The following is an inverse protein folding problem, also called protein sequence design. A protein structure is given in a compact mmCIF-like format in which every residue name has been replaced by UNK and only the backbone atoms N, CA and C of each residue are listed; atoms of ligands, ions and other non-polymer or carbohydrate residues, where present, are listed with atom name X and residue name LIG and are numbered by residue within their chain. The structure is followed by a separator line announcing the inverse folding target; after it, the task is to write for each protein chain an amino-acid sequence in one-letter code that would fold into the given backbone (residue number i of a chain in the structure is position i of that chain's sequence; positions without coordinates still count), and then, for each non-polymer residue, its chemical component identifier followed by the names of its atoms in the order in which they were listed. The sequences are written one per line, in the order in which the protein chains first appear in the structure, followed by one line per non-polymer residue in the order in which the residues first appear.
data_IF_775745850618
#
_entry.id   IF_775745850618
#
_cell.length_a   1.000
_cell.length_b   1.000
_cell.length_c   1.000
_cell.angle_alpha   90.00
_cell.angle_beta   90.00
_cell.angle_gamma   90.00
#
_symmetry.space_group_name_H-M   'P 1'
#
loop_
_entity.id
_entity.type
_entity.pdbx_description
1 polymer ?
#
# COMPACT_ATOMS: atom_id res chain seq x y z
N UNK A 1 -12.16 0.39 21.33
CA UNK A 1 -10.75 0.85 21.10
C UNK A 1 -10.97 0.92 20.04
N UNK A 2 -9.45 2.60 19.96
CA UNK A 2 -9.47 2.65 18.61
C UNK A 2 -7.97 2.10 17.98
N UNK A 3 -7.74 1.12 16.87
CA UNK A 3 -7.00 0.41 16.44
C UNK A 3 -6.18 1.18 15.71
N UNK A 4 -6.76 2.74 15.28
CA UNK A 4 -5.50 3.33 14.21
C UNK A 4 -4.15 3.59 14.80
N UNK A 5 -3.74 3.52 16.22
CA UNK A 5 -2.09 3.83 16.66
C UNK A 5 -1.28 2.54 15.88
N UNK A 6 -2.50 1.43 15.87
CA UNK A 6 -1.40 -0.08 15.78
C UNK A 6 -1.32 -0.82 14.39
N UNK A 7 -2.28 -0.14 13.80
CA UNK A 7 -2.17 -0.94 12.01
C UNK A 7 -2.87 0.04 11.40
N UNK A 8 -2.17 0.54 10.58
CA UNK A 8 -2.66 1.24 9.42
C UNK A 8 -2.29 0.49 7.71
N UNK A 9 -3.53 0.70 7.05
CA UNK A 9 -3.44 0.05 5.34
C UNK A 9 -3.21 1.08 4.58
N UNK A 10 -2.47 0.57 3.67
CA UNK A 10 -1.47 1.80 2.49
C UNK A 10 -1.67 0.83 1.05
N UNK A 11 -1.70 1.02 0.03
CA UNK A 11 -1.54 0.41 -0.97
C UNK A 11 -0.07 1.43 -1.94
N UNK A 12 0.06 1.27 -3.17
CA UNK A 12 1.19 1.62 -4.20
C UNK A 12 0.23 2.39 -5.67
N UNK A 13 0.81 3.56 -5.72
CA UNK A 13 0.60 4.03 -6.82
C UNK A 13 1.53 5.05 -7.47
N UNK A 14 1.47 5.67 -9.02
CA UNK A 14 2.44 5.98 -9.50
C UNK A 14 1.78 6.80 -10.81
N UNK A 15 2.24 7.35 -11.35
CA UNK A 15 1.95 8.37 -12.82
C UNK A 15 3.24 8.90 -13.12
N UNK A 16 2.37 8.76 -14.47
CA UNK A 16 3.48 9.28 -16.01
C UNK A 16 2.92 9.99 -17.06
N UNK A 17 3.41 10.99 -17.82
CA UNK A 17 3.06 11.63 -18.85
C UNK A 17 3.19 10.60 -20.02
N UNK A 18 2.32 10.03 -20.75
CA UNK A 18 1.63 9.04 -22.10
C UNK A 18 1.33 10.09 -22.88
N UNK A 19 2.18 10.47 -23.77
CA UNK A 19 1.70 10.94 -25.20
C UNK A 19 1.02 12.74 -24.91
N UNK A 20 1.53 13.24 -23.80
CA UNK A 20 1.11 14.19 -23.50
C UNK A 20 0.32 14.40 -22.57
N UNK A 21 -0.52 13.17 -22.15
CA UNK A 21 -1.61 13.40 -21.19
C UNK A 21 -0.94 12.51 -19.88
N UNK A 22 -1.14 13.69 -18.91
CA UNK A 22 -0.76 12.97 -17.65
C UNK A 22 -1.91 11.79 -17.10
N UNK A 23 -1.00 10.57 -16.64
CA UNK A 23 -1.78 9.25 -16.50
C UNK A 23 -1.45 8.87 -14.80
N UNK A 24 -2.22 8.18 -14.20
CA UNK A 24 -1.99 7.56 -12.94
C UNK A 24 -2.72 6.09 -12.90
N UNK A 25 -1.97 5.36 -12.43
CA UNK A 25 -2.04 4.00 -11.86
C UNK A 25 -2.05 3.46 -10.71
N UNK A 26 -2.32 2.55 -10.12
CA UNK A 26 -1.87 1.36 -8.99
C UNK A 26 -0.68 0.56 -9.53
N UNK A 27 0.15 0.52 -8.46
CA UNK A 27 0.99 -0.37 -8.51
C UNK A 27 0.57 -1.37 -8.13
N UNK A 28 0.56 -2.72 -8.90
CA UNK A 28 -0.09 -3.98 -8.41
C UNK A 28 1.03 -4.98 -7.71
N UNK A 29 0.13 -4.50 -6.10
CA UNK A 29 1.32 -5.14 -5.26
C UNK A 29 0.94 -7.01 -5.09
N UNK A 30 1.23 -7.44 -5.86
CA UNK A 30 1.60 -9.37 -6.05
C UNK A 30 2.53 -9.68 -5.06
N UNK A 31 3.30 -9.07 -4.41
CA UNK A 31 3.96 -9.77 -3.35
C UNK A 31 3.15 -10.48 -2.02
N UNK A 32 3.51 -11.93 -2.21
CA UNK A 32 2.91 -12.03 -0.32
C UNK A 32 4.43 -12.56 0.34
N UNK A 33 4.21 -11.12 1.42
CA UNK A 33 5.56 -11.45 2.07
C UNK A 33 5.01 -11.24 3.58
N UNK A 34 5.94 -11.55 4.74
CA UNK A 34 5.52 -11.13 5.89
C UNK A 34 6.91 -11.08 6.31
N UNK A 35 7.32 -9.69 7.01
CA UNK A 35 8.33 -9.60 7.73
C UNK A 35 8.18 -9.05 9.58
N UNK A 36 9.10 -9.95 10.18
CA UNK A 36 8.49 -9.63 11.70
C UNK A 36 9.89 -9.32 12.69
N UNK A 37 9.43 -8.17 13.40
CA UNK A 37 10.28 -7.69 14.40
C UNK A 37 12.00 -7.75 13.33
N UNK A 38 12.31 -7.39 12.10
CA UNK A 38 13.16 -7.38 11.65
C UNK A 38 14.24 -8.79 11.87
N UNK A 39 13.65 -9.62 12.30
CA UNK A 39 14.19 -11.20 12.81
C UNK A 39 13.40 -12.21 11.85
N UNK A 40 12.53 -12.27 11.19
CA UNK A 40 12.10 -13.32 10.30
C UNK A 40 11.04 -12.86 8.97
N UNK A 41 11.70 -13.81 8.06
CA UNK A 41 10.66 -13.28 6.72
C UNK A 41 9.88 -14.73 6.23
N UNK A 42 8.95 -14.62 5.96
CA UNK A 42 8.36 -15.25 5.15
C UNK A 42 8.16 -14.79 3.51
N UNK A 43 8.32 -15.62 3.32
CA UNK A 43 8.61 -15.18 1.74
C UNK A 43 7.71 -16.36 0.21
N UNK A 44 6.47 -16.03 -0.02
CA UNK A 44 5.88 -17.06 -1.40
C UNK A 44 5.20 -17.01 -2.28
N UNK A 45 4.33 -17.84 -2.37
CA UNK A 45 2.64 -17.80 -3.39
C UNK A 45 1.73 -17.51 -2.84
N UNK A 46 1.95 -18.52 -1.48
CA UNK A 46 0.40 -17.84 -0.73
C UNK A 46 0.52 -16.20 -0.08
N UNK A 47 -1.16 -16.35 -0.93
CA UNK A 47 -2.33 -15.29 -0.78
C UNK A 47 -2.23 -15.68 0.75
N UNK A 48 -3.09 -14.41 1.89
CA UNK A 48 -3.49 -14.42 2.99
C UNK A 48 -5.17 -14.41 2.73
N UNK A 49 -5.49 -15.63 2.23
CA UNK A 49 -6.98 -15.81 1.91
C UNK A 49 -7.15 -17.57 2.38
N UNK A 50 -8.45 -17.97 2.33
CA UNK A 50 -8.55 -19.36 2.63
C UNK A 50 -8.11 -19.85 1.67
N UNK A 51 -8.33 -19.84 -0.09
CA UNK A 51 -7.30 -20.16 -0.86
C UNK A 51 -6.24 -20.47 -0.74
N UNK A 52 -5.73 -19.87 0.20
CA UNK A 52 -3.81 -20.10 -0.37
C UNK A 52 -3.85 -21.07 1.08
N UNK A 53 -4.38 -20.52 2.03
CA UNK A 53 -3.94 -21.03 3.43
C UNK A 53 -4.42 -22.25 4.11
N UNK A 54 -5.66 -22.89 3.41
CA UNK A 54 -6.01 -23.86 3.73
C UNK A 54 -5.56 -25.48 3.29
N UNK A 55 -4.66 -24.89 2.81
CA UNK A 55 -3.94 -26.04 1.98
C UNK A 55 -4.65 -27.17 1.30
N UNK A 56 -6.08 -27.43 1.35
CA UNK A 56 -6.92 -28.80 0.79
C UNK A 56 -7.44 -27.84 -0.73
N UNK A 57 -7.26 -26.59 -1.05
CA UNK A 57 -7.16 -25.68 -2.08
C UNK A 57 -6.01 -25.83 -3.31
N UNK A 58 -5.49 -24.75 -3.37
CA UNK A 58 -4.29 -24.55 -4.42
C UNK A 58 -3.18 -24.73 -3.63
N UNK A 59 -2.57 -24.92 -4.94
CA UNK A 59 -0.65 -25.76 -4.06
C UNK A 59 -0.11 -24.58 -4.18
N UNK A 60 0.64 -23.92 -2.78
CA UNK A 60 1.52 -22.76 -2.85
C UNK A 60 2.70 -23.22 -2.25
N UNK A 61 3.56 -22.44 -2.02
CA UNK A 61 5.19 -23.03 -2.00
C UNK A 61 5.29 -20.99 -0.72
N UNK A 62 6.83 -21.80 0.05
CA UNK A 62 6.89 -20.56 0.98
C UNK A 62 8.03 -21.07 1.86
N UNK A 63 8.96 -19.84 1.89
CA UNK A 63 9.96 -20.32 2.94
C UNK A 63 9.99 -19.29 4.41
N UNK A 64 9.94 -19.89 5.15
CA UNK A 64 10.40 -19.47 6.20
C UNK A 64 12.00 -19.13 6.79
N UNK A 65 12.18 -17.25 7.20
CA UNK A 65 13.50 -16.91 6.83
C UNK A 65 14.09 -16.58 8.06
N UNK A 66 14.72 -17.71 9.47
CA UNK A 66 14.80 -16.96 10.50
C UNK A 66 16.13 -16.37 10.27
N UNK A 67 16.70 -15.72 10.95
CA UNK A 67 17.83 -14.93 10.98
C UNK A 67 18.83 -15.64 12.17
N UNK A 68 19.95 -16.40 11.79
CA UNK A 68 20.58 -16.32 12.18
C UNK A 68 22.12 -15.43 12.65
N UNK A 69 22.19 -14.74 11.93
CA UNK A 69 23.18 -13.51 11.93
C UNK A 69 22.60 -12.06 12.21
N UNK A 70 23.22 -11.23 13.35
CA UNK A 70 22.47 -10.42 13.82
C UNK A 70 23.35 -8.98 13.69
N UNK A 71 22.55 -8.27 13.67
CA UNK A 71 23.61 -6.65 13.21
C UNK A 71 22.93 -5.80 14.59
N UNK A 72 23.61 -4.61 14.35
CA UNK A 72 22.90 -3.49 15.30
C UNK A 72 21.78 -2.81 14.33
N UNK A 73 20.59 -2.36 15.28
CA UNK A 73 20.32 -2.21 15.01
C UNK A 73 18.91 -1.52 15.86
N UNK A 74 17.99 -0.45 15.35
CA UNK A 74 17.34 0.64 16.55
C UNK A 74 15.97 0.26 16.33
N UNK A 75 14.63 -0.13 17.21
CA UNK A 75 13.56 -0.34 17.70
C UNK A 75 13.01 0.48 18.82
N UNK A 76 12.19 1.86 18.31
CA UNK A 76 11.82 2.53 19.48
C UNK A 76 12.96 3.29 20.35
N UNK A 77 14.05 3.48 19.08
CA UNK A 77 15.33 4.43 20.14
C UNK A 77 16.03 3.42 21.26
N UNK A 78 15.84 2.22 20.92
CA UNK A 78 16.73 1.16 22.12
C UNK A 78 17.57 0.39 20.99
N UNK A 79 18.60 0.42 21.50
CA UNK A 79 19.83 -0.13 20.31
C UNK A 79 19.63 -1.78 20.60
N UNK A 80 18.77 -2.63 19.69
CA UNK A 80 18.56 -4.30 19.81
C UNK A 80 19.74 -4.40 18.61
N UNK A 81 19.36 -5.71 18.55
CA UNK A 81 19.97 -7.01 17.57
C UNK A 81 19.21 -7.31 16.98
N UNK A 82 19.34 -6.98 15.15
CA UNK A 82 18.05 -7.48 14.10
C UNK A 82 18.84 -8.21 13.56
N UNK A 83 17.73 -8.88 12.46
CA UNK A 83 18.28 -10.12 11.79
C UNK A 83 19.11 -9.20 10.59
N UNK A 84 20.15 -9.85 9.73
CA UNK A 84 21.00 -8.70 8.84
C UNK A 84 19.74 -9.30 7.44
N UNK A 85 19.21 -10.43 7.60
CA UNK A 85 18.07 -10.73 5.92
C UNK A 85 16.85 -9.76 5.92
N UNK A 86 15.93 -10.03 7.43
CA UNK A 86 15.30 -9.47 7.04
C UNK A 86 14.73 -8.17 7.72
N UNK A 87 16.04 -7.47 8.33
CA UNK A 87 16.26 -6.02 8.64
C UNK A 87 16.40 -5.52 7.27
N UNK A 88 17.25 -5.99 5.95
CA UNK A 88 17.69 -5.34 5.17
C UNK A 88 16.73 -5.09 4.03
N UNK A 89 15.78 -6.08 3.80
CA UNK A 89 14.83 -6.83 2.72
C UNK A 89 13.72 -5.62 3.20
N UNK A 90 13.22 -5.22 4.91
CA UNK A 90 12.41 -4.26 5.00
C UNK A 90 13.02 -2.90 4.59
N UNK A 91 14.49 -2.61 5.09
CA UNK A 91 14.83 -1.74 4.51
C UNK A 91 14.97 -1.25 3.22
N UNK A 92 14.81 -2.03 2.55
CA UNK A 92 14.96 -1.94 1.07
C UNK A 92 13.86 -1.59 0.42
N UNK A 93 12.82 -2.45 0.90
CA UNK A 93 10.90 -1.91 0.61
C UNK A 93 10.85 -1.07 1.34
N UNK A 94 11.08 -0.03 2.31
CA UNK A 94 10.54 0.67 2.79
C UNK A 94 11.45 2.03 1.99
N UNK A 95 12.59 2.11 1.73
CA UNK A 95 13.21 3.39 0.50
C UNK A 95 12.70 3.04 -0.43
N UNK A 96 11.90 2.12 -1.28
CA UNK A 96 11.24 1.66 -2.46
C UNK A 96 10.42 2.84 -2.17
N UNK A 97 9.63 2.56 -1.07
CA UNK A 97 8.14 3.03 -0.98
C UNK A 97 8.19 4.49 -0.89
N UNK A 98 8.74 5.02 0.34
CA UNK A 98 9.18 6.34 0.33
C UNK A 98 9.98 7.12 -0.29
N UNK A 99 10.69 6.57 -1.96
CA UNK A 99 11.28 6.98 -2.55
C UNK A 99 12.45 7.48 -2.11
N UNK A 100 13.17 7.05 -1.29
CA UNK A 100 14.86 6.79 -0.40
C UNK A 100 15.82 6.22 -0.81
N UNK A 101 15.33 5.12 -2.20
CA UNK A 101 16.19 3.92 -2.65
C UNK A 101 17.88 4.76 -2.98
N UNK A 102 18.17 6.26 -3.22
CA UNK A 102 19.21 6.76 -3.17
C UNK A 102 19.53 7.85 -1.83
N UNK A 103 18.85 7.53 -0.78
CA UNK A 103 19.10 8.10 0.58
C UNK A 103 19.51 7.60 1.70
N UNK A 104 20.08 8.33 2.85
CA UNK A 104 20.94 7.31 3.73
C UNK A 104 19.72 6.36 4.50
N UNK A 105 20.56 5.38 4.63
CA UNK A 105 19.44 4.46 5.55
C UNK A 105 18.73 4.73 6.98
N UNK A 106 19.34 5.54 7.53
CA UNK A 106 18.99 6.58 8.90
C UNK A 106 17.14 7.24 8.83
N UNK A 107 16.86 7.35 7.68
CA UNK A 107 15.28 7.73 7.59
C UNK A 107 14.59 6.46 8.05
N UNK A 108 15.23 5.43 7.53
CA UNK A 108 14.09 3.85 7.72
C UNK A 108 14.80 2.94 8.68
N UNK A 109 15.68 3.24 9.48
CA UNK A 109 16.39 2.23 10.48
C UNK A 109 15.58 2.30 12.31
N UNK A 110 14.32 3.08 12.10
CA UNK A 110 13.95 2.44 13.53
C UNK A 110 12.16 2.33 12.84
N UNK A 111 12.23 0.98 12.30
CA UNK A 111 10.53 1.02 11.81
C UNK A 111 9.37 1.22 13.00
N UNK A 112 9.51 1.36 13.79
CA UNK A 112 8.83 1.52 15.00
C UNK A 112 8.68 2.50 15.86
N UNK A 113 10.07 3.71 15.77
CA UNK A 113 9.45 5.34 16.21
C UNK A 113 8.17 5.76 15.75
N UNK A 114 7.80 6.69 16.72
CA UNK A 114 6.72 7.95 16.38
C UNK A 114 6.62 8.21 15.66
N UNK A 115 8.16 9.14 15.72
CA UNK A 115 8.77 9.89 14.39
C UNK A 115 8.24 9.56 13.24
N UNK A 116 9.30 7.78 12.92
CA UNK A 116 8.67 7.17 11.85
C UNK A 116 7.63 6.87 11.67
N UNK A 117 6.63 6.68 12.00
CA UNK A 117 5.19 6.00 11.60
C UNK A 117 4.67 6.96 11.93
N UNK A 118 4.27 8.28 11.96
CA UNK A 118 3.43 9.21 12.25
C UNK A 118 4.47 10.12 11.32
N UNK A 119 5.00 10.68 11.21
CA UNK A 119 5.76 12.10 10.86
C UNK A 119 6.66 11.30 9.33
N UNK A 120 7.17 10.42 9.31
CA UNK A 120 7.74 9.74 7.62
C UNK A 120 6.76 8.66 6.94
N UNK A 121 6.36 7.58 7.56
CA UNK A 121 5.87 6.78 7.06
C UNK A 121 3.92 7.27 6.42
N UNK A 122 3.34 7.75 7.63
CA UNK A 122 2.15 7.95 7.39
C UNK A 122 1.66 9.70 7.02
N UNK A 123 2.51 10.29 7.33
CA UNK A 123 2.51 12.04 6.42
C UNK A 123 3.23 11.77 4.96
N UNK A 124 3.60 10.74 4.68
CA UNK A 124 4.27 10.22 2.86
C UNK A 124 2.72 9.81 2.55
N UNK A 125 1.99 8.68 2.99
CA UNK A 125 1.21 8.51 2.18
C UNK A 125 -0.09 9.41 2.26
N UNK A 126 -0.27 10.14 3.24
CA UNK A 126 -1.41 11.33 3.41
C UNK A 126 -1.09 11.95 2.34
N UNK A 127 0.31 13.01 2.30
CA UNK A 127 0.18 13.92 1.14
C UNK A 127 0.15 13.10 -0.04
N UNK A 128 1.17 12.32 -0.66
CA UNK A 128 1.01 11.55 -1.85
C UNK A 128 -0.83 11.23 -1.75
N UNK A 129 -1.57 10.94 -1.29
CA UNK A 129 -3.31 10.51 -1.61
C UNK A 129 -3.64 11.82 -1.74
N UNK A 130 -3.34 12.74 -0.94
CA UNK A 130 -4.04 14.07 -1.05
C UNK A 130 -3.70 14.57 -2.27
N UNK A 131 -2.83 14.93 -3.09
CA UNK A 131 -1.88 15.09 -4.28
C UNK A 131 -2.86 13.90 -5.43
N UNK A 132 -2.65 12.72 -5.41
CA UNK A 132 -3.07 12.01 -6.38
C UNK A 132 -4.63 12.25 -6.51
N UNK A 133 -5.72 12.36 -5.52
CA UNK A 133 -6.52 12.48 -5.57
C UNK A 133 -6.96 13.95 -5.96
N UNK A 134 -7.16 14.89 -5.52
CA UNK A 134 -6.84 16.27 -6.58
C UNK A 134 -6.35 16.33 -7.88
N UNK A 135 -4.99 15.64 -8.24
CA UNK A 135 -4.71 15.94 -9.58
C UNK A 135 -5.76 14.94 -10.84
N UNK A 136 -5.78 13.94 -9.93
CA UNK A 136 -6.43 13.30 -11.11
C UNK A 136 -7.49 11.79 -10.69
N UNK A 137 -8.21 12.69 -9.32
CA UNK A 137 -9.81 12.17 -9.06
C UNK A 137 -9.59 10.87 -9.05
N UNK A 138 -8.19 10.03 -8.28
CA UNK A 138 -8.20 8.58 -9.15
C UNK A 138 -9.11 7.52 -8.16
N UNK A 139 -9.50 6.43 -8.26
CA UNK A 139 -10.03 5.34 -7.15
C UNK A 139 -9.16 4.22 -6.86
N UNK A 140 -9.39 3.78 -5.84
CA UNK A 140 -10.30 3.89 -5.08
C UNK A 140 -10.24 5.12 -4.36
N UNK A 141 -11.43 5.90 -3.68
CA UNK A 141 -11.16 6.77 -2.68
C UNK A 141 -12.21 7.07 -1.93
N UNK A 142 -11.94 7.81 -0.53
CA UNK A 142 -13.05 7.71 0.74
C UNK A 142 -14.16 8.86 0.39
N UNK A 143 -13.85 9.39 -0.35
CA UNK A 143 -14.79 10.72 -1.12
C UNK A 143 -16.42 9.98 -1.94
N UNK A 144 -15.94 8.89 -2.44
CA UNK A 144 -17.02 8.07 -3.22
C UNK A 144 -17.46 6.89 -2.28
N UNK A 145 -18.70 7.25 -1.70
CA UNK A 145 -18.96 5.91 -0.70
C UNK A 145 -19.87 5.48 -1.51
N UNK A 146 -20.55 5.76 -2.81
CA UNK A 146 -21.82 5.05 -3.50
C UNK A 146 -21.46 5.53 -5.00
N UNK A 147 -22.10 4.44 -5.93
CA UNK A 147 -22.00 4.69 -7.21
C UNK A 147 -22.37 5.85 -7.72
N UNK A 148 -23.62 6.56 -7.62
CA UNK A 148 -24.12 7.84 -7.41
C UNK A 148 -22.95 8.94 -7.60
N UNK A 149 -22.28 8.64 -6.40
CA UNK A 149 -21.48 10.15 -5.87
C UNK A 149 -19.93 9.18 -7.14
N UNK A 150 -19.87 8.48 -7.57
CA UNK A 150 -19.11 7.97 -8.32
C UNK A 150 -19.10 8.86 -9.51
N UNK A 151 -19.99 9.00 -10.03
CA UNK A 151 -20.17 9.60 -11.73
C UNK A 151 -20.38 10.90 -11.39
N UNK A 152 -20.59 11.87 -10.45
CA UNK A 152 -20.11 13.14 -10.12
C UNK A 152 -18.34 13.46 -9.79
N UNK A 153 -17.94 12.12 -8.83
CA UNK A 153 -16.60 12.69 -8.52
C UNK A 153 -15.71 12.75 -9.71
N UNK A 154 -15.64 11.95 -10.72
CA UNK A 154 -14.91 11.57 -11.88
C UNK A 154 -14.78 13.24 -13.16
N UNK A 155 -15.51 13.58 -12.82
CA UNK A 155 -16.17 15.05 -13.45
C UNK A 155 -14.85 16.14 -13.04
N UNK A 156 -13.88 16.89 -14.09
CA UNK A 156 -13.20 18.12 -13.93
C UNK A 156 -11.95 17.59 -13.14
N UNK A 157 -11.29 16.95 -13.45
CA UNK A 157 -10.09 16.94 -12.82
C UNK A 157 -9.05 17.96 -13.14
N UNK A 158 -7.96 17.94 -12.48
CA UNK A 158 -7.06 19.09 -12.38
C UNK A 158 -6.67 18.81 -13.53
N UNK A 159 -5.95 17.51 -13.69
CA UNK A 159 -4.96 17.10 -15.24
C UNK A 159 -5.34 17.52 -15.85
N UNK A 160 -6.86 17.63 -16.40
CA UNK A 160 -7.54 17.91 -17.50
C UNK A 160 -7.95 19.51 -17.90
N UNK A 161 -7.79 20.08 -16.51
CA UNK A 161 -9.21 21.95 -16.45
C UNK A 161 -7.13 22.90 -16.37
N UNK A 162 -6.31 22.23 -16.01
CA UNK A 162 -4.94 22.78 -15.83
C UNK A 162 -3.52 21.95 -15.66
N UNK A 163 -2.85 21.64 -16.44
CA UNK A 163 -2.09 20.66 -16.62
C UNK A 163 -0.83 21.02 -16.15
N UNK A 164 -0.70 22.52 -16.20
CA UNK A 164 0.56 23.14 -15.86
C UNK A 164 0.53 22.94 -14.02
N UNK A 165 -0.31 23.68 -13.87
CA UNK A 165 -0.44 23.34 -11.94
C UNK A 165 -0.35 21.61 -11.23
N UNK A 166 -1.12 21.22 -12.75
CA UNK A 166 -0.79 19.83 -12.19
C UNK A 166 0.52 18.80 -12.51
N UNK A 167 0.83 19.35 -13.53
CA UNK A 167 2.35 19.02 -13.30
C UNK A 167 3.42 19.43 -12.12
N UNK A 168 3.12 20.52 -11.56
CA UNK A 168 3.76 21.24 -10.34
C UNK A 168 3.87 20.49 -8.92
N UNK A 169 2.41 20.07 -9.01
CA UNK A 169 1.84 19.33 -7.85
C UNK A 169 2.36 18.14 -8.07
N UNK A 170 2.47 17.40 -8.62
CA UNK A 170 3.12 16.09 -9.21
C UNK A 170 4.63 15.98 -8.87
N UNK A 171 5.39 17.19 -7.94
CA UNK A 171 6.87 17.45 -8.38
C UNK A 171 6.86 16.97 -6.65
N UNK A 172 6.09 17.33 -5.52
CA UNK A 172 5.69 17.33 -4.23
C UNK A 172 5.61 15.52 -4.07
N UNK A 173 5.11 14.75 -4.92
CA UNK A 173 5.14 12.93 -5.15
C UNK A 173 6.67 12.61 -4.56
N UNK A 174 7.31 12.08 -3.60
CA UNK A 174 8.35 10.82 -3.41
C UNK A 174 7.61 9.42 -2.98
N UNK A 175 8.28 8.79 -3.86
CA UNK A 175 8.28 7.36 -3.77
C UNK A 175 6.75 6.62 -4.20
N UNK A 176 6.18 5.84 -3.30
CA UNK A 176 4.80 5.15 -4.54
C UNK A 176 3.46 5.17 -2.94
N UNK A 177 4.14 5.28 -2.19
CA UNK A 177 2.99 5.53 -0.68
C UNK A 177 2.12 6.02 -1.22
N UNK A 178 0.43 5.06 -1.00
CA UNK A 178 -0.40 5.84 -0.45
C UNK A 178 -1.57 4.94 0.46
N UNK A 179 -2.24 6.03 0.93
CA UNK A 179 -3.34 5.33 2.10
C UNK A 179 -4.57 4.31 1.25
N UNK A 180 -4.88 3.69 2.02
CA UNK A 180 -5.76 2.37 1.45
C UNK A 180 -7.10 2.95 1.38
N UNK A 181 -7.92 3.54 0.85
CA UNK A 181 -9.07 3.76 0.96
C UNK A 181 -10.11 2.40 1.70
N UNK A 182 -10.64 2.90 2.97
CA UNK A 182 -11.53 2.13 3.54
C UNK A 182 -13.02 2.37 3.18
N UNK A 183 -13.42 3.38 3.38
CA UNK A 183 -14.71 3.91 2.98
C UNK A 183 -15.65 4.12 1.27
N UNK A 184 -14.22 3.60 0.49
CA UNK A 184 -14.94 3.65 -0.74
C UNK A 184 -15.91 2.16 -0.89
N UNK A 185 -17.08 3.13 -1.58
CA UNK A 185 -18.21 2.36 -1.81
C UNK A 185 -18.97 1.46 -0.59
N UNK A 186 -18.47 1.76 0.92
CA UNK A 186 -19.07 1.79 2.16
C UNK A 186 -20.73 1.57 1.96
N UNK A 187 -21.32 2.41 1.45
CA UNK A 187 -22.74 2.50 1.05
C UNK A 187 -23.54 1.62 0.27
N UNK A 188 -22.49 0.63 -0.04
CA UNK A 188 -23.09 -0.43 -1.47
C UNK A 188 -22.88 -1.82 -1.04
N UNK A 189 -24.19 -2.38 -1.42
CA UNK A 189 -24.00 -4.19 -1.38
C UNK A 189 -22.87 -4.73 -2.31
N UNK A 190 -21.99 -4.90 -2.44
CA UNK A 190 -20.69 -5.13 -3.05
C UNK A 190 -20.58 -7.00 -3.77
N UNK A 191 -21.59 -7.50 -3.03
CA UNK A 191 -21.73 -9.18 -3.23
C UNK A 191 -22.60 -9.37 -4.42
N UNK A 192 -22.00 -10.17 -5.47
CA UNK A 192 -22.59 -10.45 -7.14
C UNK A 192 -24.16 -10.38 -6.44
N UNK A 193 -24.89 -9.56 -8.16
CA UNK A 193 -26.55 -9.43 -7.54
C UNK A 193 -27.16 -11.04 -8.22
N UNK A 194 -28.30 -10.90 -7.39
CA UNK A 194 -28.67 -12.33 -7.46
C UNK A 194 -29.28 -12.73 -9.09
N UNK A 195 -28.93 -13.41 -9.54
CA UNK A 195 -29.27 -14.03 -11.12
C UNK A 195 -28.16 -13.60 -12.21
N UNK A 196 -26.90 -13.02 -11.75
CA UNK A 196 -25.69 -13.08 -12.33
C UNK A 196 -25.03 -13.97 -12.22
N UNK A 197 -23.77 -14.10 -13.35
CA UNK A 197 -23.22 -15.55 -13.62
C UNK A 197 -22.36 -15.94 -12.34
N UNK A 198 -21.69 -14.57 -11.78
CA UNK A 198 -20.99 -14.37 -10.69
C UNK A 198 -21.93 -14.51 -9.25
N UNK A 199 -23.01 -14.29 -9.09
CA UNK A 199 -23.75 -14.91 -7.93
C UNK A 199 -24.27 -16.84 -8.72
N UNK A 200 -23.66 -17.19 -9.51
CA UNK A 200 -23.64 -18.29 -9.25
C UNK A 200 -22.50 -19.20 -8.70
N UNK A 201 -21.35 -18.06 -8.88
CA UNK A 201 -20.21 -18.94 -8.68
C UNK A 201 -20.07 -19.18 -6.94
N UNK A 202 -19.84 -20.22 -6.40
CA UNK A 202 -19.36 -20.64 -4.81
C UNK A 202 -18.68 -19.14 -3.97
N UNK A 203 -19.20 -19.09 -2.92
CA UNK A 203 -18.07 -18.23 -2.47
C UNK A 203 -16.70 -18.31 -1.70
N UNK A 204 -16.91 -19.54 -1.78
CA UNK A 204 -15.37 -20.49 -2.29
C UNK A 204 -14.63 -19.61 -3.12
N UNK A 205 -14.72 -19.33 -4.07
CA UNK A 205 -13.93 -18.95 -5.19
C UNK A 205 -13.28 -17.16 -4.77
N UNK A 206 -14.37 -16.30 -4.27
CA UNK A 206 -14.05 -15.30 -3.76
C UNK A 206 -12.86 -15.48 -1.73
N UNK A 207 -12.91 -16.32 -1.53
CA UNK A 207 -12.55 -16.80 -0.03
C UNK A 207 -11.51 -17.38 -0.46
#
# INVERSE_FOLDING_TARGET
HDPSPYISFYSLRSYANLAGKLVSVPVYIHSKLLIVDDSVAVIGSANINDRSMLGSRDSEIGVCIQDYKFIDGIMNGLKVKVGQFASSLRKKLFQEHLGLLNQPVGNVLDPISDHFYNKTWKQRAVNNSEIYEKVFKCFPSNKVESFAKLDEYKKNSMCEIDSEQAELLLKDILGFLVIKPLNFLCNQNLTPAAGTNEALVPAKVFT
#
